data_IF_127787868056
#
_entry.id   IF_127787868056
#
_cell.length_a   1.000
_cell.length_b   1.000
_cell.length_c   1.000
_cell.angle_alpha   90.00
_cell.angle_beta   90.00
_cell.angle_gamma   90.00
#
_symmetry.space_group_name_H-M   'P 1'
#
loop_
_entity.id
_entity.type
_entity.pdbx_description
1 polymer ?
#
# COMPACT_ATOMS: atom_id res chain seq x y z
N UNK A 1 9.48 -29.24 -4.39
CA UNK A 1 9.05 -28.09 -3.35
C UNK A 1 7.50 -27.43 -3.13
N UNK A 2 6.38 -28.02 -3.91
CA UNK A 2 4.90 -28.62 -3.84
C UNK A 2 4.46 -29.38 -2.15
N UNK A 3 5.06 -30.58 -2.74
CA UNK A 3 4.74 -31.85 -1.57
C UNK A 3 5.45 -31.11 -0.27
N UNK A 4 6.63 -29.81 0.09
CA UNK A 4 6.79 -29.73 1.13
C UNK A 4 6.16 -28.54 1.96
N UNK A 5 5.77 -27.75 0.94
CA UNK A 5 4.60 -26.80 1.55
C UNK A 5 3.55 -27.38 1.90
N UNK A 6 3.02 -28.44 1.30
CA UNK A 6 1.40 -29.21 1.68
C UNK A 6 1.79 -29.82 2.78
N UNK A 7 3.04 -30.64 3.28
CA UNK A 7 3.62 -30.93 4.79
C UNK A 7 3.98 -29.51 5.16
N UNK A 8 3.65 -28.25 5.30
CA UNK A 8 3.69 -27.30 6.51
C UNK A 8 5.32 -27.04 6.75
N UNK A 9 6.38 -27.43 5.49
CA UNK A 9 7.20 -27.18 5.67
C UNK A 9 7.83 -25.23 5.23
N UNK A 10 8.78 -24.61 5.45
CA UNK A 10 9.16 -23.58 4.74
C UNK A 10 9.90 -24.09 3.93
N UNK A 11 9.64 -23.16 2.54
CA UNK A 11 10.40 -23.45 1.12
C UNK A 11 11.70 -22.87 1.14
N UNK A 12 11.96 -21.70 1.68
CA UNK A 12 12.94 -21.04 1.88
C UNK A 12 12.32 -19.66 1.18
N UNK A 13 13.10 -18.72 1.69
CA UNK A 13 12.94 -17.48 0.67
C UNK A 13 14.61 -17.21 1.66
N UNK A 14 15.32 -16.06 0.28
CA UNK A 14 16.44 -14.94 0.81
C UNK A 14 16.28 -14.51 1.94
N UNK A 15 15.26 -14.45 3.27
CA UNK A 15 15.19 -13.63 4.21
C UNK A 15 14.36 -14.09 4.75
N UNK A 16 14.29 -15.16 5.87
CA UNK A 16 13.08 -15.29 6.77
C UNK A 16 12.19 -14.40 7.21
N UNK A 17 10.85 -14.50 7.33
CA UNK A 17 9.89 -13.22 7.55
C UNK A 17 10.19 -12.85 8.88
N UNK A 18 10.06 -11.13 9.17
CA UNK A 18 10.61 -10.91 10.06
C UNK A 18 8.98 -10.86 11.65
N UNK A 19 9.86 -11.10 12.29
CA UNK A 19 9.10 -12.32 13.92
C UNK A 19 9.63 -13.71 13.70
N UNK A 20 10.70 -13.89 12.72
CA UNK A 20 10.47 -15.61 12.41
C UNK A 20 12.09 -15.47 12.38
N UNK A 21 12.81 -16.65 12.53
CA UNK A 21 14.30 -16.96 12.40
C UNK A 21 14.06 -18.39 11.53
N UNK A 22 14.80 -18.76 10.28
CA UNK A 22 14.52 -19.74 10.07
C UNK A 22 15.42 -20.69 10.06
N UNK A 23 15.09 -22.01 11.08
CA UNK A 23 15.70 -23.19 11.44
C UNK A 23 16.14 -23.91 9.87
N UNK A 24 17.30 -24.09 9.91
CA UNK A 24 17.72 -24.66 8.43
C UNK A 24 17.29 -26.22 8.91
N UNK A 25 17.86 -27.07 10.20
CA UNK A 25 17.36 -28.14 10.18
C UNK A 25 16.75 -28.76 10.70
N UNK A 26 15.33 -27.97 11.44
CA UNK A 26 14.46 -28.09 11.29
C UNK A 26 13.16 -27.73 10.20
N UNK A 27 14.16 -26.86 9.19
CA UNK A 27 13.35 -26.70 7.89
C UNK A 27 11.86 -25.56 8.44
N UNK A 28 11.70 -25.19 9.58
CA UNK A 28 10.76 -24.31 10.35
C UNK A 28 10.88 -23.05 10.36
N UNK A 29 10.14 -22.14 10.60
CA UNK A 29 10.20 -20.42 11.08
C UNK A 29 10.00 -20.81 12.97
N UNK A 30 10.95 -20.47 13.26
CA UNK A 30 11.16 -20.53 14.92
C UNK A 30 10.77 -18.90 15.23
N UNK A 31 9.69 -18.58 16.41
CA UNK A 31 9.55 -17.14 16.85
C UNK A 31 10.44 -16.48 17.07
N UNK A 32 10.99 -15.14 16.55
CA UNK A 32 11.83 -14.28 17.38
C UNK A 32 11.26 -13.51 17.98
N UNK A 33 11.35 -13.51 19.41
CA UNK A 33 9.92 -12.55 20.58
C UNK A 33 10.32 -11.61 20.50
N UNK A 34 11.52 -10.35 20.03
CA UNK A 34 11.96 -9.59 19.94
C UNK A 34 11.21 -9.01 18.90
N UNK A 35 11.66 -9.60 17.67
CA UNK A 35 10.12 -8.94 16.18
C UNK A 35 9.36 -9.14 16.53
N UNK A 36 8.56 -10.69 16.62
CA UNK A 36 6.85 -10.89 16.91
C UNK A 36 6.28 -9.94 18.07
N UNK A 37 6.94 -9.36 18.38
CA UNK A 37 6.20 -8.63 19.86
C UNK A 37 6.35 -7.22 18.93
N UNK A 38 7.24 -7.27 17.93
CA UNK A 38 6.81 -6.09 16.99
C UNK A 38 5.97 -6.18 15.99
N UNK A 39 5.61 -7.41 15.64
CA UNK A 39 4.86 -7.69 14.81
C UNK A 39 3.18 -7.53 15.50
N UNK A 40 3.40 -8.01 17.07
CA UNK A 40 1.88 -7.70 17.50
C UNK A 40 1.10 -6.65 17.74
N UNK A 41 2.39 -5.75 17.97
CA UNK A 41 2.81 -4.18 18.12
C UNK A 41 1.78 -3.43 16.54
N UNK A 42 2.52 -3.91 15.70
CA UNK A 42 2.21 -3.26 14.63
C UNK A 42 0.28 -3.32 14.44
N UNK A 43 -0.37 -4.73 14.52
CA UNK A 43 -1.29 -5.40 14.20
C UNK A 43 -2.16 -4.19 15.25
N UNK A 44 -1.69 -4.34 16.81
CA UNK A 44 -2.63 -3.26 17.62
C UNK A 44 -3.01 -2.40 17.31
N UNK A 45 -1.91 -1.74 16.64
CA UNK A 45 -1.81 -0.11 16.18
C UNK A 45 -2.85 0.36 15.32
N UNK A 46 -2.47 -0.48 14.60
CA UNK A 46 -3.55 -0.86 13.06
C UNK A 46 -4.99 -1.29 13.05
N UNK A 47 -5.15 -2.03 13.95
CA UNK A 47 -6.41 -2.38 14.75
C UNK A 47 -6.97 -0.89 15.28
N UNK A 48 -6.64 -0.80 16.02
CA UNK A 48 -6.58 0.74 16.87
C UNK A 48 -6.93 1.74 15.87
N UNK A 49 -6.98 2.09 14.46
CA UNK A 49 -7.31 2.86 13.49
C UNK A 49 -5.57 3.68 13.44
N UNK A 50 -4.51 3.70 13.55
CA UNK A 50 -3.31 4.43 12.95
C UNK A 50 -2.99 4.03 11.76
N UNK A 51 -2.82 5.17 10.49
CA UNK A 51 -2.45 4.37 9.41
C UNK A 51 -0.69 3.69 9.38
N UNK A 52 -0.15 3.51 8.68
CA UNK A 52 0.96 2.86 8.10
C UNK A 52 1.87 3.89 8.43
N UNK A 53 1.82 4.92 7.94
CA UNK A 53 2.75 6.01 8.25
C UNK A 53 2.86 6.29 9.81
N UNK A 54 1.79 7.11 10.22
CA UNK A 54 1.55 7.18 11.94
C UNK A 54 2.74 5.70 12.78
N UNK A 55 2.44 4.17 12.13
CA UNK A 55 3.03 3.32 12.78
C UNK A 55 4.43 3.44 12.34
N UNK A 56 4.56 3.70 11.22
CA UNK A 56 6.18 3.93 10.95
C UNK A 56 7.09 4.68 11.68
N UNK A 57 6.35 5.88 12.15
CA UNK A 57 6.79 7.05 12.73
C UNK A 57 7.21 6.98 14.22
N UNK A 58 5.65 5.81 15.06
CA UNK A 58 5.82 5.40 16.32
C UNK A 58 7.23 5.02 16.76
N UNK A 59 7.34 3.91 15.67
CA UNK A 59 8.07 3.00 15.65
C UNK A 59 9.35 3.33 16.08
N UNK A 60 10.29 4.36 15.08
CA UNK A 60 11.11 5.24 14.54
C UNK A 60 11.24 6.12 15.68
N UNK A 61 10.38 6.48 16.41
CA UNK A 61 10.25 7.63 17.74
C UNK A 61 10.66 6.58 18.63
N UNK A 62 10.52 5.35 18.86
CA UNK A 62 10.55 4.24 19.79
C UNK A 62 11.84 4.07 19.39
N UNK A 63 12.67 4.25 18.47
CA UNK A 63 13.85 3.35 18.51
C UNK A 63 13.93 1.93 17.98
N UNK A 64 12.69 1.26 17.51
CA UNK A 64 12.66 0.29 16.68
C UNK A 64 13.63 -0.04 15.70
N UNK A 65 14.16 -0.61 15.48
CA UNK A 65 14.52 -0.83 14.08
C UNK A 65 14.11 -2.86 13.68
N UNK A 66 14.65 -2.70 12.29
CA UNK A 66 14.46 -3.72 11.47
C UNK A 66 15.62 -4.54 11.75
N UNK A 67 15.74 -5.90 11.70
CA UNK A 67 16.50 -7.33 11.29
C UNK A 67 17.80 -6.44 10.65
N UNK A 68 18.01 -5.70 9.86
CA UNK A 68 19.04 -4.95 9.30
C UNK A 68 19.56 -3.95 10.04
N UNK A 69 19.04 -3.28 10.65
CA UNK A 69 19.23 -1.76 11.50
C UNK A 69 18.37 -0.89 11.00
N UNK A 70 17.36 -1.06 9.64
CA UNK A 70 17.42 0.02 9.24
C UNK A 70 15.60 0.66 9.76
N UNK A 71 15.04 1.40 9.76
CA UNK A 71 13.77 2.28 9.92
C UNK A 71 12.84 1.22 9.32
N UNK A 72 11.71 1.67 10.06
CA UNK A 72 10.47 1.06 9.47
C UNK A 72 9.86 1.59 8.21
N UNK A 73 9.43 1.32 7.26
CA UNK A 73 8.70 2.07 6.22
C UNK A 73 7.52 1.81 5.95
N UNK A 74 6.02 2.80 5.50
CA UNK A 74 4.85 1.92 5.07
C UNK A 74 5.12 1.16 4.40
N UNK A 75 5.68 0.77 3.38
CA UNK A 75 5.55 -0.30 2.76
C UNK A 75 5.74 -2.00 3.02
N UNK A 76 6.89 -1.62 4.67
CA UNK A 76 7.03 -2.94 4.35
C UNK A 76 5.88 -3.23 5.76
N UNK A 77 5.41 -2.40 6.65
CA UNK A 77 4.41 -2.05 7.58
C UNK A 77 3.33 -3.36 6.89
N UNK A 78 2.82 -2.48 5.49
CA UNK A 78 1.85 -2.68 4.20
C UNK A 78 2.06 -4.28 4.51
N UNK A 79 2.93 -4.83 4.41
CA UNK A 79 3.68 -5.83 3.80
C UNK A 79 3.60 -7.05 4.72
N UNK A 80 3.72 -6.27 5.84
CA UNK A 80 3.49 -7.39 7.44
C UNK A 80 2.05 -7.87 7.39
N UNK A 81 1.25 -6.32 7.36
CA UNK A 81 -0.01 -6.79 7.68
C UNK A 81 -0.48 -7.86 6.75
N UNK A 82 -0.36 -8.12 5.79
CA UNK A 82 -0.66 -9.15 4.47
C UNK A 82 -0.04 -10.13 4.35
N UNK A 83 0.77 -10.16 5.34
CA UNK A 83 0.98 -11.54 4.98
C UNK A 83 0.54 -12.70 6.32
N UNK A 84 0.22 -13.83 5.49
CA UNK A 84 -0.86 -15.00 6.25
C UNK A 84 0.32 -15.52 6.74
N UNK A 85 1.56 -15.35 6.79
CA UNK A 85 2.84 -16.38 7.68
C UNK A 85 1.86 -16.04 9.09
N UNK A 86 1.77 -14.78 9.78
CA UNK A 86 1.94 -14.63 10.79
C UNK A 86 0.45 -15.46 11.74
N UNK A 87 -0.22 -15.86 10.97
CA UNK A 87 -1.47 -16.89 10.94
C UNK A 87 -1.45 -17.88 11.07
N UNK A 88 -0.44 -18.72 11.02
CA UNK A 88 0.80 -19.79 10.92
C UNK A 88 0.61 -20.69 9.06
N UNK A 89 0.05 -19.46 8.26
CA UNK A 89 -0.24 -20.28 6.98
C UNK A 89 1.16 -20.16 6.48
N UNK A 90 1.39 -21.12 5.37
CA UNK A 90 2.37 -20.66 4.36
C UNK A 90 1.49 -20.65 2.73
N UNK A 91 2.04 -19.60 2.21
CA UNK A 91 1.74 -18.92 0.68
C UNK A 91 2.90 -19.56 -0.09
N UNK A 92 2.42 -20.22 -0.96
CA UNK A 92 3.50 -20.35 -2.65
C UNK A 92 2.84 -19.86 -3.60
N UNK A 93 4.13 -19.28 -4.39
CA UNK A 93 3.81 -19.53 -6.14
C UNK A 93 2.92 -17.64 -5.99
N UNK A 94 2.91 -17.19 -5.58
CA UNK A 94 2.35 -16.01 -5.62
C UNK A 94 2.86 -15.54 -6.85
N UNK A 95 4.02 -15.61 -7.43
CA UNK A 95 4.40 -14.99 -8.78
C UNK A 95 5.37 -15.66 -9.17
N UNK A 96 5.68 -15.52 -10.34
CA UNK A 96 6.62 -16.27 -11.24
C UNK A 96 7.60 -15.69 -12.59
N UNK A 97 8.90 -16.05 -12.42
CA UNK A 97 9.00 -15.39 -13.73
C UNK A 97 8.70 -15.51 -15.18
N UNK A 98 8.31 -14.17 -15.46
CA UNK A 98 7.85 -13.60 -17.19
C UNK A 98 9.26 -14.42 -18.06
N UNK A 99 8.93 -15.29 -18.61
CA UNK A 99 10.55 -15.73 -19.52
C UNK A 99 10.59 -15.48 -20.89
N UNK A 100 9.20 -14.22 -21.15
CA UNK A 100 9.09 -13.82 -22.76
C UNK A 100 10.11 -12.23 -22.54
N UNK A 101 9.57 -11.78 -20.98
CA UNK A 101 10.00 -10.43 -20.81
C UNK A 101 11.75 -9.85 -20.09
N UNK A 102 12.16 -10.62 -20.78
CA UNK A 102 13.78 -10.17 -20.43
C UNK A 102 14.32 -8.93 -20.12
N UNK A 103 14.80 -8.56 -19.01
CA UNK A 103 15.62 -6.91 -19.22
C UNK A 103 16.69 -7.30 -19.10
N UNK A 104 17.93 -6.47 -19.18
CA UNK A 104 19.38 -6.29 -19.56
C UNK A 104 19.75 -6.82 -17.72
N UNK A 105 19.22 -6.73 -17.31
CA UNK A 105 19.82 -7.30 -15.64
C UNK A 105 18.71 -8.36 -15.25
N UNK A 106 17.57 -8.85 -15.48
CA UNK A 106 16.80 -9.87 -15.08
C UNK A 106 15.60 -10.28 -15.38
N UNK A 107 14.72 -11.49 -15.26
CA UNK A 107 13.17 -11.62 -15.73
C UNK A 107 12.61 -10.58 -14.88
N UNK A 108 11.28 -10.40 -15.63
CA UNK A 108 10.39 -9.51 -14.77
C UNK A 108 9.48 -10.46 -14.26
N UNK A 109 8.57 -9.91 -13.10
CA UNK A 109 8.03 -10.96 -12.07
C UNK A 109 6.67 -10.68 -12.31
N UNK A 110 6.16 -11.69 -12.79
CA UNK A 110 4.51 -11.48 -13.00
C UNK A 110 3.64 -12.03 -12.00
N UNK A 111 2.24 -11.98 -11.46
CA UNK A 111 1.36 -12.56 -10.48
C UNK A 111 1.09 -13.78 -11.33
N UNK A 112 1.25 -15.21 -10.11
CA UNK A 112 0.61 -15.83 -10.79
C UNK A 112 -1.49 -16.35 -10.71
N UNK A 113 -1.51 -16.52 -11.93
CA UNK A 113 -2.97 -16.62 -11.44
C UNK A 113 -3.52 -17.80 -10.41
N UNK A 114 -4.75 -16.97 -9.32
CA UNK A 114 -5.25 -17.53 -8.15
C UNK A 114 -5.62 -19.03 -7.62
N UNK A 115 -5.27 -19.80 -8.62
CA UNK A 115 -5.62 -20.99 -9.13
C UNK A 115 -4.68 -21.98 -8.27
N UNK A 116 -2.95 -21.08 -9.16
CA UNK A 116 -1.96 -21.23 -8.96
C UNK A 116 -1.36 -21.21 -8.06
N UNK A 117 -1.85 -20.05 -6.65
CA UNK A 117 -1.45 -19.97 -5.45
C UNK A 117 -1.71 -20.80 -4.28
N UNK A 118 -1.18 -21.90 -4.19
CA UNK A 118 -0.91 -22.97 -2.86
C UNK A 118 -0.91 -22.27 -1.44
N UNK A 119 -2.21 -22.32 -0.69
CA UNK A 119 -2.45 -21.70 0.49
C UNK A 119 -2.24 -23.02 1.52
N UNK A 120 -1.10 -23.17 2.32
CA UNK A 120 -1.04 -24.42 3.24
C UNK A 120 -1.30 -24.18 4.38
N UNK A 121 -1.29 -25.17 5.55
CA UNK A 121 -1.08 -25.14 6.93
C UNK A 121 0.46 -24.97 7.10
N UNK A 122 0.92 -24.35 7.94
CA UNK A 122 2.60 -24.59 8.48
C UNK A 122 2.49 -25.04 9.52
N UNK A 123 3.76 -25.63 9.93
CA UNK A 123 4.19 -26.12 11.53
C UNK A 123 4.72 -25.11 12.33
N UNK A 124 4.86 -23.81 11.68
CA UNK A 124 5.16 -22.94 12.40
C UNK A 124 4.21 -22.27 13.48
N UNK A 125 4.93 -21.67 14.55
CA UNK A 125 3.63 -21.54 15.58
C UNK A 125 3.00 -20.06 15.25
N UNK A 126 2.09 -19.75 15.14
CA UNK A 126 1.32 -18.46 14.72
C UNK A 126 2.02 -17.09 15.81
N UNK A 127 1.41 -15.69 15.29
CA UNK A 127 2.02 -15.01 15.99
C UNK A 127 1.06 -13.63 16.37
N UNK A 128 0.11 -13.89 15.14
CA UNK A 128 -1.21 -13.27 15.24
C UNK A 128 -2.60 -14.07 14.78
N UNK A 129 -3.66 -14.07 15.79
CA UNK A 129 -4.88 -14.86 15.44
C UNK A 129 -5.52 -14.45 13.96
N UNK A 130 -6.32 -15.70 13.77
CA UNK A 130 -7.08 -15.46 12.40
C UNK A 130 -7.85 -14.34 12.02
N UNK A 131 -8.47 -14.32 13.63
CA UNK A 131 -9.60 -13.35 13.89
C UNK A 131 -8.82 -11.69 13.66
N UNK A 132 -8.10 -11.49 14.05
CA UNK A 132 -7.33 -10.31 14.17
C UNK A 132 -6.84 -9.88 13.04
N UNK A 133 -6.15 -11.00 11.98
CA UNK A 133 -5.69 -10.86 10.46
C UNK A 133 -6.51 -10.75 9.77
N UNK A 134 -8.28 -11.06 9.91
CA UNK A 134 -9.32 -11.16 9.00
C UNK A 134 -9.83 -10.11 9.21
N UNK A 135 -9.69 -9.05 10.41
CA UNK A 135 -10.23 -7.90 10.66
C UNK A 135 -8.88 -6.73 9.83
N UNK A 136 -7.94 -6.93 10.36
CA UNK A 136 -7.00 -5.73 9.53
C UNK A 136 -6.98 -6.30 7.71
N UNK A 137 -7.49 -7.75 7.18
CA UNK A 137 -7.59 -7.80 5.52
C UNK A 137 -9.06 -6.46 5.77
N UNK A 138 -9.66 -6.88 6.14
CA UNK A 138 -11.06 -5.67 6.08
C UNK A 138 -11.10 -4.46 5.93
N UNK A 139 -9.99 -3.98 6.61
CA UNK A 139 -9.71 -2.49 7.41
C UNK A 139 -9.12 -1.95 6.22
N UNK A 140 -8.13 -2.89 5.61
CA UNK A 140 -7.16 -2.56 4.55
C UNK A 140 -8.06 -2.57 3.03
N UNK A 141 -8.76 -3.53 2.96
CA UNK A 141 -10.07 -3.50 1.74
C UNK A 141 -10.63 -1.78 1.60
N UNK A 142 -10.95 -2.12 2.94
CA UNK A 142 -12.06 -0.91 3.02
C UNK A 142 -11.63 0.60 2.67
N UNK A 143 -10.31 0.50 3.13
CA UNK A 143 -9.38 2.15 2.37
C UNK A 143 -9.42 2.13 1.23
N UNK A 144 -9.24 1.14 0.70
CA UNK A 144 -9.39 0.93 -1.11
C UNK A 144 -10.32 1.24 -1.28
N UNK A 145 -11.47 1.10 -0.69
CA UNK A 145 -13.22 1.63 -1.46
C UNK A 145 -13.30 2.99 -0.47
N UNK A 146 -12.61 3.73 0.55
CA UNK A 146 -13.44 4.58 1.26
C UNK A 146 -12.17 5.70 1.02
N UNK A 147 -11.18 5.88 -0.33
CA UNK A 147 -10.36 7.21 -0.77
C UNK A 147 -11.47 8.13 -0.89
N UNK A 148 -11.36 8.95 0.42
CA UNK A 148 -12.05 10.28 0.83
C UNK A 148 -10.86 11.42 -0.20
N UNK A 149 -11.29 12.34 -1.04
CA UNK A 149 -10.23 13.25 -0.83
C UNK A 149 -10.31 14.09 0.03
N UNK A 150 -9.14 13.77 0.84
CA UNK A 150 -8.84 14.54 1.87
C UNK A 150 -8.84 16.22 1.30
N UNK A 151 -9.53 16.91 1.49
CA UNK A 151 -9.86 18.74 1.27
C UNK A 151 -9.21 19.07 2.38
N UNK A 152 -8.13 18.90 2.37
CA UNK A 152 -7.05 19.73 3.37
C UNK A 152 -6.80 21.15 2.90
N UNK A 153 -6.80 21.39 2.01
CA UNK A 153 -6.99 22.33 0.99
C UNK A 153 -8.67 23.09 0.82
N UNK A 154 -8.95 24.17 1.11
CA UNK A 154 -9.98 25.00 0.62
C UNK A 154 -9.78 25.77 -0.86
N UNK A 155 -8.51 25.68 -0.75
CA UNK A 155 -7.82 26.78 -2.21
C UNK A 155 -8.54 25.22 -3.49
N UNK A 156 -8.71 24.18 -3.43
CA UNK A 156 -9.27 23.13 -4.35
C UNK A 156 -9.66 22.17 -4.17
N UNK A 157 -11.11 22.73 -4.52
CA UNK A 157 -12.13 21.44 -4.10
C UNK A 157 -12.62 20.50 -4.96
N UNK A 158 -11.69 20.55 -6.01
CA UNK A 158 -12.06 19.02 -6.97
C UNK A 158 -10.90 18.58 -7.08
N UNK A 159 -9.61 18.75 -6.00
CA UNK A 159 -8.48 17.89 -5.65
C UNK A 159 -9.06 16.72 -5.57
N UNK A 160 -8.00 15.59 -6.00
CA UNK A 160 -8.71 14.09 -6.29
C UNK A 160 -10.42 13.72 -6.45
N UNK A 161 -11.04 14.43 -6.71
CA UNK A 161 -12.64 14.18 -7.19
C UNK A 161 -12.41 14.11 -8.82
N UNK A 162 -12.16 14.90 -9.63
CA UNK A 162 -11.59 15.12 -11.01
C UNK A 162 -10.77 13.72 -11.28
N UNK A 163 -10.74 12.97 -12.54
CA UNK A 163 -10.17 11.89 -13.03
C UNK A 163 -9.48 12.10 -14.26
N UNK A 164 -8.70 11.48 -14.74
CA UNK A 164 -7.91 11.98 -16.18
C UNK A 164 -8.56 10.99 -16.91
N UNK A 165 -9.41 11.59 -18.12
CA UNK A 165 -9.98 10.79 -19.19
C UNK A 165 -8.38 9.81 -19.91
N UNK A 166 -7.75 10.43 -20.15
CA UNK A 166 -6.07 9.68 -20.75
C UNK A 166 -5.76 8.59 -19.93
N UNK A 167 -5.36 9.32 -18.86
CA UNK A 167 -4.33 7.58 -18.10
C UNK A 167 -5.16 7.13 -16.77
N UNK A 168 -6.39 7.83 -16.21
CA UNK A 168 -7.28 7.13 -15.29
C UNK A 168 -6.66 7.68 -14.00
N UNK A 169 -5.40 8.64 -13.95
CA UNK A 169 -4.75 9.35 -12.84
C UNK A 169 -5.64 10.41 -12.34
N UNK A 170 -5.75 11.11 -11.23
CA UNK A 170 -6.50 11.85 -10.58
C UNK A 170 -5.62 13.04 -10.56
N UNK A 171 -6.13 14.04 -10.90
CA UNK A 171 -5.84 15.82 -10.86
C UNK A 171 -5.12 16.08 -9.54
N UNK A 172 -4.19 16.98 -9.51
CA UNK A 172 -3.78 17.73 -8.13
C UNK A 172 -4.48 19.31 -8.38
N UNK A 173 -4.49 20.00 -7.58
CA UNK A 173 -4.19 21.58 -7.04
C UNK A 173 -2.97 21.78 -7.22
N UNK A 174 -2.32 22.75 -8.30
CA UNK A 174 -1.08 23.20 -7.93
C UNK A 174 -0.92 24.75 -8.67
N UNK A 175 -0.37 26.02 -7.68
CA UNK A 175 -0.41 27.22 -7.55
C UNK A 175 0.76 27.35 -8.88
N UNK A 176 0.09 28.63 -9.68
CA UNK A 176 1.84 29.29 -10.41
C UNK A 176 1.45 30.70 -10.36
N UNK A 177 2.82 30.95 -9.54
CA UNK A 177 3.03 32.59 -9.77
C UNK A 177 2.42 33.16 -10.87
N UNK A 178 1.89 34.64 -10.98
CA UNK A 178 1.03 34.87 -12.09
C UNK A 178 2.02 36.31 -12.25
N UNK A 179 2.12 37.22 -10.94
CA UNK A 179 3.21 38.12 -10.86
C UNK A 179 3.80 37.91 -9.51
N UNK A 180 4.77 38.38 -10.03
CA UNK A 180 6.39 37.96 -8.89
C UNK A 180 5.89 39.29 -7.65
N UNK A 181 5.59 40.68 -8.00
CA UNK A 181 6.15 41.70 -7.66
C UNK A 181 4.52 42.02 -6.81
N UNK A 182 3.86 41.59 -7.15
CA UNK A 182 2.40 41.56 -6.21
C UNK A 182 1.94 40.24 -5.56
N UNK A 183 3.16 39.43 -5.46
CA UNK A 183 2.50 37.76 -5.08
C UNK A 183 1.32 37.11 -5.54
N UNK A 184 0.88 37.01 -7.08
CA UNK A 184 -0.43 36.70 -7.47
C UNK A 184 0.00 35.18 -7.83
N UNK A 185 -1.28 34.71 -7.35
CA UNK A 185 -0.70 32.85 -8.07
C UNK A 185 -1.90 32.99 -8.58
N UNK A 186 -2.27 31.88 -9.72
CA UNK A 186 -3.46 31.31 -10.71
C UNK A 186 -3.19 29.89 -10.42
N UNK A 187 -4.28 29.53 -9.83
CA UNK A 187 -4.81 28.23 -9.66
C UNK A 187 -5.28 27.10 -10.56
N UNK A 188 -4.79 26.07 -10.72
CA UNK A 188 -4.59 25.15 -11.95
C UNK A 188 -5.06 23.42 -11.20
N UNK A 189 -5.50 22.88 -12.15
CA UNK A 189 -5.90 21.62 -11.74
C UNK A 189 -4.95 20.49 -12.34
N UNK A 190 -3.99 20.05 -12.34
CA UNK A 190 -2.94 19.26 -12.86
C UNK A 190 -2.70 17.62 -13.15
N UNK A 191 -3.16 16.91 -13.98
CA UNK A 191 -3.03 15.28 -13.75
C UNK A 191 -1.89 14.73 -12.86
N UNK A 192 -1.75 14.19 -12.36
CA UNK A 192 -0.86 13.55 -11.27
C UNK A 192 0.07 12.71 -12.21
N UNK A 193 -0.49 11.62 -12.94
CA UNK A 193 -0.12 11.00 -13.82
C UNK A 193 1.83 11.29 -14.37
N UNK A 194 1.52 12.05 -14.84
CA UNK A 194 3.07 12.75 -15.33
C UNK A 194 4.28 12.49 -14.18
N UNK A 195 4.03 12.83 -13.03
CA UNK A 195 4.58 12.79 -11.57
C UNK A 195 5.21 11.53 -11.15
N UNK A 196 4.34 10.22 -11.87
CA UNK A 196 4.96 9.17 -11.81
C UNK A 196 5.97 8.79 -12.98
N UNK A 197 7.38 8.29 -12.82
CA UNK A 197 8.35 8.45 -13.38
C UNK A 197 8.03 7.28 -14.72
N UNK A 198 6.77 6.90 -14.56
CA UNK A 198 6.20 5.49 -15.91
C UNK A 198 5.40 5.79 -16.18
N UNK A 199 5.06 6.85 -16.28
CA UNK A 199 3.48 7.57 -16.87
C UNK A 199 3.82 8.80 -17.49
N UNK A 200 3.84 8.91 -19.12
CA UNK A 200 3.73 9.69 -20.50
C UNK A 200 2.10 10.37 -20.26
N UNK A 201 1.56 11.41 -19.43
CA UNK A 201 0.22 11.82 -19.69
C UNK A 201 0.48 13.25 -20.57
N UNK A 202 -0.16 13.50 -21.27
CA UNK A 202 -0.49 14.62 -22.00
C UNK A 202 -1.49 15.42 -21.91
N UNK A 203 -2.45 15.17 -21.11
CA UNK A 203 -3.65 15.75 -21.14
C UNK A 203 -3.37 17.54 -20.63
N UNK A 204 -4.25 18.17 -20.42
CA UNK A 204 -3.84 19.43 -20.44
C UNK A 204 -4.17 19.95 -18.86
N UNK A 205 -3.58 21.02 -18.10
CA UNK A 205 -4.11 20.98 -17.06
C UNK A 205 -5.27 22.41 -16.75
N UNK A 206 -6.13 22.01 -16.02
CA UNK A 206 -7.68 22.81 -16.03
C UNK A 206 -7.03 24.01 -15.30
N UNK A 207 -7.56 25.65 -15.24
CA UNK A 207 -8.26 26.51 -14.53
C UNK A 207 -9.07 26.25 -13.32
N UNK A 208 -8.82 26.57 -12.05
CA UNK A 208 -9.94 26.10 -11.03
C UNK A 208 -11.08 27.14 -11.38
N UNK A 209 -10.96 28.78 -11.97
CA UNK A 209 -11.86 29.52 -12.16
C UNK A 209 -12.82 28.87 -13.00
N UNK A 210 -12.32 28.09 -14.32
CA UNK A 210 -12.72 27.64 -14.79
C UNK A 210 -13.87 26.36 -15.08
N UNK A 211 -13.58 25.31 -13.92
CA UNK A 211 -13.93 23.74 -13.53
C UNK A 211 -14.82 24.25 -12.37
N UNK A 212 -14.40 24.96 -12.01
CA UNK A 212 -15.17 24.62 -10.40
C UNK A 212 -16.48 25.20 -10.09
N UNK A 213 -17.00 26.56 -10.89
CA UNK A 213 -18.18 26.85 -11.05
C UNK A 213 -18.93 25.81 -11.57
N UNK A 214 -18.53 25.64 -12.30
CA UNK A 214 -19.32 24.66 -13.32
C UNK A 214 -19.55 22.99 -12.25
N UNK A 215 -18.60 23.05 -11.39
CA UNK A 215 -19.12 21.74 -10.75
C UNK A 215 -20.23 21.96 -9.40
N UNK A 216 -19.59 23.22 -9.01
CA UNK A 216 -20.59 23.58 -7.75
C UNK A 216 -22.26 24.20 -8.43
N UNK A 217 -22.26 24.74 -9.43
CA UNK A 217 -24.11 24.60 -10.25
C UNK A 217 -24.13 23.29 -10.41
N UNK A 218 -23.24 22.36 -11.00
CA UNK A 218 -24.59 21.19 -11.15
C UNK A 218 -24.40 20.60 -9.64
N UNK A 219 -23.36 20.58 -8.88
CA UNK A 219 -24.04 20.01 -7.27
C UNK A 219 -25.32 20.74 -6.62
N UNK A 220 -25.30 21.95 -7.09
CA UNK A 220 -26.54 22.64 -6.61
C UNK A 220 -27.70 22.00 -6.89
N UNK A 221 -27.80 22.58 -8.27
CA UNK A 221 -29.05 21.78 -9.17
C UNK A 221 -29.18 20.05 -8.33
N UNK A 222 -28.35 19.53 -8.72
CA UNK A 222 -28.92 18.45 -7.76
C UNK A 222 -29.54 18.41 -5.99
N UNK A 223 -28.98 19.29 -5.72
CA UNK A 223 -29.64 19.30 -4.26
C UNK A 223 -31.24 20.10 -4.35
N UNK A 224 -31.26 20.89 -5.15
CA UNK A 224 -32.64 21.63 -5.67
C UNK A 224 -34.02 21.24 -5.83
N UNK A 225 -33.50 20.01 -6.36
CA UNK A 225 -34.44 19.19 -6.55
C UNK A 225 -35.33 18.89 -5.58
N UNK A 226 -35.77 19.47 -4.62
CA UNK A 226 -37.10 19.21 -4.26
C UNK A 226 -38.72 19.11 -4.75
#
# INVERSE_FOLDING_TARGET
MMKGVQQGNWQGARFSPFGYVYNKAKKLLEVEEREANIVKLIYTMYLAGKSTYDIAAYLDKKGYKTRTGKQFYNKFICDILKNQIYTGKIVWNKKHYDKNQKTKKHYKYIRNDPSKILVAQGKHKPIIDEEDFAEVQRLLANKTRTWRPRVKNQEYLLTGLITCAKCNHRYAGVSSISNHRLNRKKRWYRCSGPHSSHINCTNRAVKAEDIEPEATKIVAQLIQNE
#
